data_IF_560051890953
#
_entry.id   IF_560051890953
#
_cell.length_a   1.000
_cell.length_b   1.000
_cell.length_c   1.000
_cell.angle_alpha   90.00
_cell.angle_beta   90.00
_cell.angle_gamma   90.00
#
_symmetry.space_group_name_H-M   'P 1'
#
loop_
_entity.id
_entity.type
_entity.pdbx_description
1 polymer ?
#
# COMPACT_ATOMS: atom_id res chain seq x y z
N UNK A 1 -19.02 -8.54 -19.60
CA UNK A 1 -18.80 -7.49 -18.49
C UNK A 1 -19.27 -7.14 -17.65
N UNK A 2 -20.16 -8.29 -17.18
CA UNK A 2 -20.96 -7.68 -15.32
C UNK A 2 -19.96 -8.67 -14.31
N UNK A 3 -18.78 -9.15 -14.48
CA UNK A 3 -17.47 -9.56 -13.44
C UNK A 3 -16.33 -8.24 -13.24
N UNK A 4 -16.86 -7.28 -14.70
CA UNK A 4 -15.72 -6.74 -14.57
C UNK A 4 -16.14 -5.12 -13.83
N UNK A 5 -17.56 -4.93 -14.11
CA UNK A 5 -18.32 -3.49 -13.53
C UNK A 5 -18.13 -4.60 -11.90
N UNK A 6 -18.65 -5.41 -11.68
CA UNK A 6 -18.63 -5.93 -10.39
C UNK A 6 -17.35 -5.68 -9.13
N UNK A 7 -15.97 -6.10 -10.17
CA UNK A 7 -14.98 -6.01 -9.27
C UNK A 7 -14.51 -4.39 -9.08
N UNK A 8 -14.94 -3.45 -10.41
CA UNK A 8 -14.74 -1.84 -9.97
C UNK A 8 -15.59 -1.63 -8.76
N UNK A 9 -16.44 -1.76 -8.93
CA UNK A 9 -17.49 -1.38 -7.90
C UNK A 9 -17.45 -1.96 -6.21
N UNK A 10 -16.48 -3.19 -6.23
CA UNK A 10 -16.18 -3.44 -5.06
C UNK A 10 -14.64 -2.67 -4.79
N UNK A 11 -13.76 -2.59 -5.55
CA UNK A 11 -12.67 -1.39 -5.26
C UNK A 11 -13.40 -0.52 -5.03
N UNK A 12 -13.94 0.41 -6.23
CA UNK A 12 -14.61 2.00 -5.50
C UNK A 12 -14.64 2.01 -4.34
N UNK A 13 -15.75 0.64 -3.76
CA UNK A 13 -16.67 0.87 -2.25
C UNK A 13 -15.32 0.66 -1.38
N UNK A 14 -14.47 -0.23 -1.54
CA UNK A 14 -13.12 -0.32 -0.41
C UNK A 14 -12.26 0.68 -0.49
N UNK A 15 -11.71 0.58 -1.34
CA UNK A 15 -10.77 2.27 -2.00
C UNK A 15 -11.50 3.31 -1.21
N UNK A 16 -12.80 3.73 -1.14
CA UNK A 16 -13.49 4.85 -0.14
C UNK A 16 -13.53 4.68 1.00
N UNK A 17 -13.50 3.76 1.29
CA UNK A 17 -13.63 3.30 2.77
C UNK A 17 -12.51 3.54 3.56
N UNK A 18 -11.40 3.23 3.37
CA UNK A 18 -9.91 3.61 3.54
C UNK A 18 -9.45 5.42 3.40
N UNK A 19 -10.25 5.85 2.14
CA UNK A 19 -9.78 7.24 2.10
C UNK A 19 -10.66 8.15 3.20
N UNK A 20 -11.79 7.21 3.43
CA UNK A 20 -12.77 7.92 4.34
C UNK A 20 -12.06 7.67 6.22
N UNK A 21 -11.65 6.66 6.32
CA UNK A 21 -11.32 6.27 7.65
C UNK A 21 -9.89 7.50 7.72
N UNK A 22 -9.12 6.78 6.79
CA UNK A 22 -8.22 7.98 7.22
C UNK A 22 -8.22 9.70 7.50
N UNK A 23 -9.26 10.24 6.63
CA UNK A 23 -10.32 11.52 6.96
C UNK A 23 -10.38 11.88 8.50
N UNK A 24 -11.19 10.77 8.96
CA UNK A 24 -11.77 10.88 9.87
C UNK A 24 -11.02 10.36 11.01
N UNK A 25 -10.16 9.22 10.75
CA UNK A 25 -8.99 9.48 12.15
C UNK A 25 -8.13 10.88 12.32
N UNK A 26 -7.85 11.86 11.19
CA UNK A 26 -7.56 12.95 11.31
C UNK A 26 -8.46 14.10 12.20
N UNK A 27 -9.39 13.61 11.84
CA UNK A 27 -10.43 14.88 12.39
C UNK A 27 -11.51 14.26 13.29
N UNK A 28 -10.84 13.99 14.49
CA UNK A 28 -12.32 13.13 15.33
C UNK A 28 -13.50 14.06 15.69
N UNK A 29 -12.99 15.13 15.62
CA UNK A 29 -14.04 16.77 16.13
C UNK A 29 -15.16 16.90 15.20
N UNK A 30 -15.72 15.98 14.10
CA UNK A 30 -16.55 15.96 13.39
C UNK A 30 -17.83 14.80 13.91
N UNK A 31 -18.08 15.26 14.88
CA UNK A 31 -19.47 14.40 15.80
C UNK A 31 -20.13 14.11 15.25
N UNK A 32 -19.90 13.56 13.58
CA UNK A 32 -21.14 13.09 12.66
C UNK A 32 -21.29 11.59 12.98
N UNK A 33 -22.81 11.15 12.87
CA UNK A 33 -23.16 9.84 13.48
C UNK A 33 -22.46 9.09 12.20
N UNK A 34 -21.67 7.60 12.63
CA UNK A 34 -21.57 6.84 11.79
C UNK A 34 -22.35 6.22 10.38
N UNK A 35 -23.05 6.34 10.37
CA UNK A 35 -24.30 6.19 9.69
C UNK A 35 -23.87 7.34 8.29
N UNK A 36 -24.01 8.64 8.44
CA UNK A 36 -23.85 9.80 7.83
C UNK A 36 -22.69 9.56 7.09
N UNK A 37 -21.05 8.70 7.95
CA UNK A 37 -20.13 8.67 7.19
C UNK A 37 -20.21 7.50 6.12
N UNK A 38 -20.73 6.62 6.47
CA UNK A 38 -21.00 5.56 5.44
C UNK A 38 -21.68 5.67 4.42
N UNK A 39 -22.72 6.70 4.46
CA UNK A 39 -23.38 7.14 3.10
C UNK A 39 -22.65 7.84 2.67
N UNK A 40 -21.69 8.50 3.17
CA UNK A 40 -20.98 9.57 2.45
C UNK A 40 -19.48 8.71 1.30
N UNK A 41 -19.48 8.12 2.27
CA UNK A 41 -18.29 7.00 1.49
C UNK A 41 -19.12 6.03 0.48
N UNK A 42 -20.28 5.48 0.69
CA UNK A 42 -20.92 4.85 -0.17
C UNK A 42 -21.35 5.71 -1.88
N UNK A 43 -21.86 7.46 -1.54
CA UNK A 43 -21.54 8.19 -2.85
C UNK A 43 -20.37 8.38 -3.21
N UNK A 44 -19.17 8.58 -2.52
CA UNK A 44 -17.89 8.96 -3.09
C UNK A 44 -17.46 7.52 -4.14
N UNK A 45 -17.75 6.38 -3.43
CA UNK A 45 -17.30 5.29 -4.35
C UNK A 45 -17.92 5.20 -5.74
N UNK A 46 -19.60 5.95 -5.50
CA UNK A 46 -20.64 5.78 -6.78
C UNK A 46 -19.94 7.38 -7.47
N UNK A 47 -19.45 7.88 -7.20
CA UNK A 47 -18.08 9.07 -8.12
C UNK A 47 -17.40 8.60 -8.47
N UNK A 48 -16.46 8.11 -7.85
CA UNK A 48 -15.52 7.37 -8.25
C UNK A 48 -15.71 6.66 -9.17
N UNK A 49 -16.33 5.33 -8.77
CA UNK A 49 -16.71 4.13 -10.60
C UNK A 49 -17.58 5.11 -11.23
N UNK A 50 -18.20 5.90 -11.12
CA UNK A 50 -19.26 6.68 -12.49
C UNK A 50 -18.20 7.39 -13.46
N UNK A 51 -17.46 8.26 -12.78
CA UNK A 51 -16.34 8.66 -13.10
C UNK A 51 -14.95 7.75 -13.89
N UNK A 52 -14.82 6.59 -13.60
CA UNK A 52 -13.89 5.86 -14.00
C UNK A 52 -14.55 5.37 -15.75
N UNK A 53 -16.01 5.13 -15.40
CA UNK A 53 -17.28 4.48 -16.54
C UNK A 53 -17.09 5.50 -17.25
N UNK A 54 -17.28 6.90 -17.29
CA UNK A 54 -17.28 7.88 -18.32
C UNK A 54 -16.15 8.42 -19.02
N UNK A 55 -15.07 7.91 -18.33
CA UNK A 55 -13.11 7.83 -19.16
C UNK A 55 -12.99 6.70 -19.12
N UNK A 56 -13.88 5.94 -19.39
CA UNK A 56 -13.19 4.21 -19.82
C UNK A 56 -11.93 3.84 -19.07
N UNK A 57 -11.27 4.29 -17.54
CA UNK A 57 -10.41 4.18 -17.13
C UNK A 57 -10.98 2.96 -16.17
N UNK A 58 -9.98 2.25 -15.67
CA UNK A 58 -9.78 1.65 -14.36
C UNK A 58 -10.35 2.84 -12.93
N UNK A 59 -10.85 2.39 -12.09
CA UNK A 59 -10.59 2.99 -10.97
C UNK A 59 -9.81 3.58 -10.52
N UNK A 60 -8.32 2.79 -10.21
CA UNK A 60 -7.61 3.51 -10.27
C UNK A 60 -6.39 4.34 -10.28
N UNK A 61 -6.96 4.53 -11.41
CA UNK A 61 -6.59 5.67 -12.65
C UNK A 61 -7.10 6.84 -13.05
N UNK A 62 -8.43 6.55 -11.73
CA UNK A 62 -8.98 7.81 -11.91
C UNK A 62 -9.16 9.21 -11.51
N UNK A 63 -8.60 10.63 -11.77
CA UNK A 63 -8.20 11.42 -11.21
C UNK A 63 -9.13 12.23 -10.03
N UNK A 64 -8.72 12.62 -9.06
CA UNK A 64 -9.54 12.82 -7.93
C UNK A 64 -10.29 13.97 -8.31
N UNK A 65 -9.29 14.74 -8.50
CA UNK A 65 -10.06 16.46 -9.42
C UNK A 65 -11.62 15.95 -10.26
N UNK A 66 -11.63 14.98 -10.80
CA UNK A 66 -12.87 14.68 -11.42
C UNK A 66 -14.13 14.26 -10.70
N UNK A 67 -13.47 13.49 -9.82
CA UNK A 67 -14.31 12.87 -8.35
C UNK A 67 -14.85 14.19 -7.87
N UNK A 68 -14.14 15.29 -7.46
CA UNK A 68 -14.44 16.43 -6.65
C UNK A 68 -15.39 17.09 -7.75
N UNK A 69 -15.23 16.99 -9.27
CA UNK A 69 -15.97 17.97 -9.54
C UNK A 69 -17.45 17.23 -10.04
N UNK A 70 -17.48 16.10 -9.70
CA UNK A 70 -18.82 15.22 -9.91
C UNK A 70 -19.29 15.04 -8.57
N UNK A 71 -18.96 15.41 -7.68
CA UNK A 71 -19.45 15.48 -6.09
C UNK A 71 -20.12 17.30 -5.73
N UNK A 72 -20.03 18.01 -6.80
CA UNK A 72 -20.32 19.31 -6.83
C UNK A 72 -21.54 19.64 -5.99
N UNK A 73 -22.31 20.20 -5.75
CA UNK A 73 -23.89 19.99 -5.24
C UNK A 73 -25.09 20.14 -6.27
N UNK A 74 -24.63 20.33 -7.28
CA UNK A 74 -25.90 20.25 -8.71
C UNK A 74 -26.03 18.81 -9.35
N UNK A 75 -24.62 17.88 -8.88
CA UNK A 75 -25.19 16.49 -9.52
C UNK A 75 -25.13 15.46 -8.95
N UNK A 76 -25.28 15.29 -7.26
CA UNK A 76 -25.78 14.91 -6.44
C UNK A 76 -26.50 13.49 -7.22
N UNK A 77 -27.98 14.31 -7.62
CA UNK A 77 -29.02 13.47 -8.60
C UNK A 77 -28.62 12.68 -9.75
N UNK A 78 -27.68 13.13 -10.13
CA UNK A 78 -27.23 13.03 -11.81
C UNK A 78 -26.55 11.74 -11.58
N UNK A 79 -25.67 11.65 -10.63
CA UNK A 79 -25.02 10.32 -10.25
C UNK A 79 -25.80 8.98 -10.02
N UNK A 80 -27.45 9.03 -9.50
CA UNK A 80 -28.41 7.97 -9.02
C UNK A 80 -28.86 7.99 -10.37
N UNK A 81 -29.52 8.85 -11.64
CA UNK A 81 -30.24 8.43 -12.33
C UNK A 81 -29.47 7.67 -13.57
N UNK A 82 -28.21 7.69 -13.36
CA UNK A 82 -27.51 6.61 -15.05
C UNK A 82 -27.58 5.12 -14.54
N UNK A 83 -28.62 4.37 -13.47
CA UNK A 83 -28.31 3.24 -13.30
C UNK A 83 -27.60 3.03 -11.61
N UNK A 84 -28.25 1.76 -11.43
CA UNK A 84 -27.29 1.28 -9.73
C UNK A 84 -26.24 0.59 -10.44
N UNK A 85 -24.91 0.46 -9.02
CA UNK A 85 -23.87 -0.54 -9.58
C UNK A 85 -24.52 -1.55 -9.52
N UNK A 86 -23.65 -2.91 -9.92
CA UNK A 86 -24.18 -4.26 -9.62
C UNK A 86 -24.53 -4.51 -8.69
N UNK A 87 -25.43 -5.72 -8.56
CA UNK A 87 -26.19 -5.95 -7.03
C UNK A 87 -25.96 -7.24 -6.66
N UNK A 88 -25.16 -8.21 -7.33
CA UNK A 88 -24.03 -9.21 -7.05
C UNK A 88 -23.14 -8.60 -6.49
N UNK A 89 -21.95 -7.89 -5.78
CA UNK A 89 -21.23 -7.29 -4.85
C UNK A 89 -21.75 -7.57 -3.72
N UNK A 90 -20.80 -8.24 -2.64
CA UNK A 90 -20.62 -8.81 -1.50
C UNK A 90 -20.70 -7.67 -0.82
N UNK A 91 -21.85 -7.06 0.69
CA UNK A 91 -21.51 -6.59 1.52
C UNK A 91 -22.93 -5.67 1.80
N UNK A 92 -23.08 -4.94 2.17
CA UNK A 92 -24.64 -4.52 2.58
C UNK A 92 -24.52 -3.58 1.45
N UNK A 93 -25.93 -3.65 1.20
CA UNK A 93 -26.20 -2.91 -0.07
C UNK A 93 -26.09 -1.51 0.12
N UNK A 94 -25.77 -0.68 -0.26
CA UNK A 94 -25.94 1.42 -0.72
C UNK A 94 -27.07 1.54 0.40
N UNK A 95 -27.18 2.50 0.97
CA UNK A 95 -28.48 3.21 1.30
C UNK A 95 -29.05 4.17 0.56
N UNK A 96 -29.48 4.07 -0.87
CA UNK A 96 -29.50 5.25 -1.59
C UNK A 96 -31.08 5.26 -1.70
N UNK A 97 -32.20 5.19 -0.57
CA UNK A 97 -32.82 6.19 -0.27
C UNK A 97 -32.42 6.91 0.48
N UNK A 98 -31.49 6.83 1.33
CA UNK A 98 -30.32 7.84 2.21
C UNK A 98 -30.06 9.00 1.72
N UNK A 99 -29.11 8.25 0.76
CA UNK A 99 -28.09 8.91 -0.08
C UNK A 99 -29.17 10.31 -0.85
N UNK A 100 -30.41 9.76 -1.06
CA UNK A 100 -31.65 10.88 -1.96
C UNK A 100 -31.59 11.83 -0.87
N UNK A 101 -31.99 11.34 0.09
CA UNK A 101 -32.92 12.15 1.42
C UNK A 101 -32.00 13.29 1.43
N UNK A 102 -30.78 12.96 1.98
CA UNK A 102 -29.72 13.73 2.31
C UNK A 102 -28.25 14.04 1.36
N UNK A 103 -29.24 14.16 0.16
CA UNK A 103 -27.73 14.64 -0.95
C UNK A 103 -26.75 15.48 -0.69
N UNK A 104 -27.15 16.75 -0.87
CA UNK A 104 -26.20 17.93 -0.74
C UNK A 104 -25.38 17.58 0.58
N UNK A 105 -25.95 17.52 1.68
CA UNK A 105 -24.36 17.21 2.71
C UNK A 105 -24.22 15.97 3.04
N UNK A 106 -24.52 14.88 2.42
CA UNK A 106 -23.10 14.04 2.20
C UNK A 106 -22.43 14.10 0.87
N UNK A 107 -22.78 14.78 -0.06
CA UNK A 107 -21.76 15.25 -0.95
C UNK A 107 -20.58 16.14 -0.67
N UNK A 108 -21.32 17.51 0.13
CA UNK A 108 -20.39 17.85 1.22
C UNK A 108 -19.67 17.13 2.13
N UNK A 109 -19.82 16.35 2.60
CA UNK A 109 -18.82 15.33 3.18
C UNK A 109 -18.02 14.42 2.53
N UNK A 110 -18.19 14.11 1.56
CA UNK A 110 -17.44 13.25 0.25
C UNK A 110 -16.78 14.21 0.00
N UNK A 111 -16.90 15.34 -0.48
CA UNK A 111 -16.02 16.14 -1.27
C UNK A 111 -14.70 16.31 -0.58
N UNK A 112 -15.18 17.04 0.56
CA UNK A 112 -13.94 17.38 1.95
C UNK A 112 -12.86 16.18 2.05
N UNK A 113 -13.64 14.80 1.87
CA UNK A 113 -12.38 13.44 1.79
C UNK A 113 -11.38 13.99 0.60
N UNK A 114 -12.51 14.03 -0.24
CA UNK A 114 -11.17 13.81 -2.16
C UNK A 114 -10.54 15.37 -1.88
N UNK A 115 -10.72 16.60 -1.02
CA UNK A 115 -10.02 18.10 -1.02
C UNK A 115 -9.03 17.34 -0.34
N UNK A 116 -9.21 16.93 0.79
CA UNK A 116 -8.05 16.59 1.91
C UNK A 116 -6.97 15.72 0.95
N UNK A 117 -7.21 14.51 0.42
CA UNK A 117 -6.33 13.62 -0.40
C UNK A 117 -5.77 14.40 -1.75
N UNK A 118 -6.66 15.31 -1.75
CA UNK A 118 -5.54 16.11 -2.84
C UNK A 118 -4.78 17.07 -1.99
N UNK A 119 -5.31 17.66 -1.36
CA UNK A 119 -3.87 18.47 -0.45
C UNK A 119 -3.10 17.50 0.04
N UNK A 120 -3.13 16.58 0.44
CA UNK A 120 -2.20 15.43 0.74
C UNK A 120 -1.37 14.79 -0.61
N UNK A 121 -1.97 14.80 -1.91
CA UNK A 121 -0.93 14.44 -2.97
C UNK A 121 -0.11 15.85 -2.78
N UNK A 122 -0.52 16.88 -2.82
CA UNK A 122 0.23 18.16 -3.10
C UNK A 122 1.43 18.01 -2.03
N UNK A 123 1.60 17.74 -0.70
CA UNK A 123 2.29 17.52 0.23
C UNK A 123 3.17 16.26 0.17
N UNK A 124 2.71 15.50 -0.56
CA UNK A 124 3.74 14.61 -0.72
C UNK A 124 4.86 14.55 -1.63
N UNK A 125 4.39 15.63 -2.78
CA UNK A 125 5.17 15.62 -4.09
C UNK A 125 6.47 16.72 -3.15
N UNK A 126 7.67 16.05 -3.96
CA UNK A 126 9.42 16.97 -3.21
C UNK A 126 9.55 17.86 -4.72
N UNK A 127 9.58 19.36 -4.48
CA UNK A 127 9.81 19.44 -5.79
C UNK A 127 11.49 19.08 -6.02
N UNK A 128 11.59 18.89 -7.38
CA UNK A 128 12.74 17.83 -8.30
C UNK A 128 13.17 19.29 -9.26
N UNK A 129 14.06 20.48 -8.54
CA UNK A 129 14.75 21.53 -8.49
C UNK A 129 15.67 21.15 -10.11
N UNK A 130 16.02 19.84 -10.12
CA UNK A 130 17.17 19.61 -11.27
C UNK A 130 16.22 19.28 -12.22
N UNK A 131 15.31 19.39 -12.74
CA UNK A 131 14.21 18.87 -14.10
C UNK A 131 13.59 20.37 -14.64
N UNK A 132 14.44 20.94 -15.14
CA UNK A 132 14.05 21.96 -15.58
C UNK A 132 12.67 21.75 -16.21
N UNK A 133 11.80 22.80 -15.94
CA UNK A 133 11.17 23.29 -16.44
C UNK A 133 9.68 22.35 -17.57
N UNK A 134 9.57 21.04 -16.85
CA UNK A 134 8.39 20.40 -17.84
C UNK A 134 7.23 20.55 -17.01
N UNK A 135 5.95 21.10 -17.97
CA UNK A 135 4.81 21.81 -17.25
C UNK A 135 4.01 20.29 -16.38
N UNK A 136 3.26 21.26 -15.44
CA UNK A 136 1.96 20.49 -14.68
C UNK A 136 2.59 19.49 -14.18
N UNK A 137 1.97 19.08 -12.58
CA UNK A 137 1.95 18.26 -12.01
C UNK A 137 1.01 17.21 -12.45
N UNK A 138 1.31 15.74 -12.22
CA UNK A 138 0.44 14.75 -13.02
C UNK A 138 -0.78 14.82 -12.05
N UNK A 139 -1.78 14.31 -12.25
CA UNK A 139 -2.80 14.65 -11.60
C UNK A 139 -3.07 13.70 -10.52
N UNK A 140 -3.49 13.91 -9.35
CA UNK A 140 -3.48 12.71 -8.10
C UNK A 140 -4.84 11.71 -8.43
N UNK A 141 -4.03 10.37 -8.55
CA UNK A 141 -4.93 9.53 -8.69
C UNK A 141 -5.59 9.02 -7.68
N UNK A 142 -6.91 8.39 -7.70
CA UNK A 142 -7.29 7.56 -6.97
C UNK A 142 -6.74 6.14 -5.92
N UNK A 143 -5.83 5.78 -7.15
CA UNK A 143 -5.49 4.86 -6.60
C UNK A 143 -3.89 4.93 -5.69
N UNK A 144 -3.15 5.61 -6.43
CA UNK A 144 -2.58 6.51 -6.35
C UNK A 144 -2.65 6.71 -4.36
N UNK A 145 -3.52 7.17 -4.63
CA UNK A 145 -4.12 7.84 -2.77
C UNK A 145 -4.25 6.54 -1.96
N UNK A 146 -4.83 5.70 -2.04
CA UNK A 146 -5.65 4.34 -1.72
C UNK A 146 -4.14 3.95 -1.22
N UNK A 147 -3.05 3.65 -2.11
CA UNK A 147 -1.97 3.14 -1.73
C UNK A 147 -1.42 3.69 -0.59
N UNK A 148 -1.25 5.50 -1.11
CA UNK A 148 -0.20 6.20 -0.16
C UNK A 148 -0.97 5.82 1.55
N UNK A 149 -2.38 5.68 1.59
CA UNK A 149 -3.35 5.71 2.81
C UNK A 149 -2.65 4.17 3.53
N UNK A 150 -2.83 3.29 3.02
CA UNK A 150 -2.42 2.01 3.43
C UNK A 150 -0.98 1.76 3.68
N UNK A 151 -0.36 2.33 3.45
CA UNK A 151 1.61 2.55 3.41
C UNK A 151 1.63 3.05 4.92
N UNK A 152 1.11 4.29 4.88
CA UNK A 152 0.83 5.24 6.21
C UNK A 152 0.36 4.90 7.16
N UNK A 153 -1.01 3.90 6.99
CA UNK A 153 -1.66 3.61 8.00
C UNK A 153 -2.97 4.25 8.62
N UNK A 154 -3.89 4.06 9.53
CA UNK A 154 -4.37 5.10 10.09
C UNK A 154 -4.08 6.25 10.89
N UNK A 155 -4.22 7.65 10.89
CA UNK A 155 -3.93 8.18 11.86
C UNK A 155 -3.71 8.20 13.56
N UNK A 156 -2.56 8.32 14.09
CA UNK A 156 -2.04 7.74 15.28
C UNK A 156 -1.98 6.38 15.21
N UNK A 157 -2.49 5.98 14.46
CA UNK A 157 -1.63 4.43 14.40
C UNK A 157 0.20 3.67 13.59
N UNK A 158 0.73 2.67 14.20
CA UNK A 158 1.59 2.43 13.13
C UNK A 158 1.07 1.45 12.50
N UNK A 159 1.53 2.00 11.03
CA UNK A 159 1.45 1.05 10.07
C UNK A 159 2.03 -0.31 9.90
N UNK A 160 0.69 -1.47 10.00
CA UNK A 160 1.17 -2.40 10.04
C UNK A 160 2.19 -3.37 9.55
N UNK A 161 3.31 -3.15 8.37
CA UNK A 161 4.46 -3.00 8.02
C UNK A 161 5.34 -2.54 8.79
N UNK A 162 5.54 -1.42 9.40
CA UNK A 162 5.97 -0.75 10.25
C UNK A 162 6.73 -1.83 11.74
N UNK A 163 5.17 -2.14 11.92
CA UNK A 163 5.25 -2.84 13.54
C UNK A 163 5.89 -4.09 13.12
N UNK A 164 5.20 -5.16 11.87
CA UNK A 164 6.41 -6.38 11.83
C UNK A 164 7.91 -5.74 11.81
N UNK A 165 8.39 -5.13 11.40
CA UNK A 165 9.91 -4.57 10.36
C UNK A 165 10.61 -4.35 11.82
N UNK A 166 10.01 -3.83 12.98
CA UNK A 166 10.50 -3.01 14.36
C UNK A 166 10.49 -4.32 14.53
N UNK A 167 9.39 -5.28 15.26
CA UNK A 167 9.36 -6.56 15.94
C UNK A 167 10.76 -7.57 15.44
N UNK A 168 10.75 -7.62 14.02
CA UNK A 168 12.22 -8.44 13.28
C UNK A 168 12.95 -7.33 13.37
N UNK A 169 13.62 -6.59 13.70
CA UNK A 169 14.88 -5.96 13.91
C UNK A 169 15.03 -6.13 15.28
N UNK A 170 14.01 -6.21 16.34
CA UNK A 170 14.15 -6.60 17.84
C UNK A 170 14.94 -7.90 17.83
N UNK A 171 14.32 -8.56 16.98
CA UNK A 171 14.50 -10.14 17.22
C UNK A 171 15.30 -10.44 16.71
N UNK A 172 16.21 -9.64 15.49
CA UNK A 172 17.07 -9.84 14.53
C UNK A 172 19.00 -9.29 15.78
N UNK A 173 18.22 -8.19 16.55
CA UNK A 173 19.50 -7.74 17.73
C UNK A 173 19.77 -8.55 18.61
N UNK A 174 18.49 -9.47 19.09
CA UNK A 174 18.38 -9.92 20.45
C UNK A 174 19.57 -11.32 19.87
N UNK A 175 19.16 -12.20 18.52
CA UNK A 175 19.71 -13.12 18.20
C UNK A 175 21.41 -13.03 18.26
N UNK A 176 21.42 -11.78 17.25
CA UNK A 176 22.87 -11.10 16.74
C UNK A 176 23.63 -11.47 18.47
N UNK A 177 22.93 -10.57 19.21
CA UNK A 177 23.73 -10.13 20.30
C UNK A 177 24.09 -11.72 21.55
N UNK A 178 23.08 -12.66 21.37
CA UNK A 178 23.57 -13.83 21.88
C UNK A 178 24.79 -14.22 21.40
N UNK A 179 23.85 -14.91 19.88
CA UNK A 179 25.56 -15.42 19.24
C UNK A 179 26.82 -14.97 19.41
N UNK A 180 27.02 -13.48 18.99
CA UNK A 180 28.13 -13.03 19.52
C UNK A 180 28.49 -12.92 21.03
N UNK A 181 27.96 -13.17 22.13
CA UNK A 181 28.06 -13.60 23.30
C UNK A 181 28.24 -15.39 23.46
N UNK A 182 27.93 -15.89 22.77
CA UNK A 182 28.07 -17.47 22.82
C UNK A 182 26.71 -17.69 23.66
N UNK A 183 26.14 -17.25 23.80
CA UNK A 183 24.93 -17.70 24.75
C UNK A 183 23.69 -18.50 23.97
N UNK A 184 23.98 -18.33 22.76
CA UNK A 184 23.28 -19.32 21.79
C UNK A 184 23.92 -19.32 20.61
N UNK A 185 23.95 -20.97 19.86
CA UNK A 185 24.10 -21.48 18.85
C UNK A 185 23.51 -21.59 17.62
N UNK A 186 23.40 -21.67 16.40
CA UNK A 186 22.47 -22.20 15.32
C UNK A 186 22.78 -23.28 15.06
N UNK A 187 21.76 -24.04 15.38
CA UNK A 187 21.74 -25.65 14.86
C UNK A 187 22.27 -25.74 12.99
N UNK A 188 21.95 -27.01 12.81
CA UNK A 188 22.14 -27.45 11.20
C UNK A 188 21.26 -26.91 10.66
N UNK A 189 20.06 -26.75 11.12
CA UNK A 189 18.99 -26.56 9.94
C UNK A 189 18.87 -24.75 9.65
N UNK A 190 19.48 -24.13 11.07
CA UNK A 190 19.57 -22.65 11.01
C UNK A 190 20.50 -22.22 10.35
N UNK A 191 21.80 -23.04 10.34
CA UNK A 191 23.15 -22.67 9.47
C UNK A 191 23.03 -23.17 7.83
N UNK A 192 22.00 -23.90 7.74
CA UNK A 192 21.57 -24.52 6.13
C UNK A 192 20.87 -23.04 6.08
N UNK A 193 19.78 -22.89 6.78
CA UNK A 193 18.93 -21.78 6.31
C UNK A 193 19.68 -20.50 5.85
N UNK A 194 20.61 -19.69 6.95
CA UNK A 194 21.42 -19.47 6.26
C UNK A 194 21.89 -18.78 5.43
N UNK A 195 22.62 -19.80 5.46
CA UNK A 195 23.48 -20.57 4.32
C UNK A 195 22.75 -20.07 2.97
N UNK A 196 21.76 -20.83 2.44
CA UNK A 196 20.60 -20.21 1.65
C UNK A 196 20.34 -18.85 1.54
N UNK A 197 19.90 -18.62 2.43
CA UNK A 197 19.34 -16.96 2.73
C UNK A 197 20.37 -15.92 2.37
N UNK A 198 21.38 -16.14 2.69
CA UNK A 198 23.59 -15.67 2.19
C UNK A 198 23.74 -15.64 0.74
N UNK A 199 23.25 -16.83 0.25
CA UNK A 199 23.29 -17.07 -1.38
C UNK A 199 22.06 -16.34 -2.03
N UNK A 200 21.15 -16.10 -1.38
CA UNK A 200 19.85 -15.62 -1.99
C UNK A 200 19.95 -14.01 -2.68
N UNK A 201 20.90 -13.76 -2.19
CA UNK A 201 20.69 -11.70 -2.24
C UNK A 201 22.23 -11.25 -2.86
N UNK A 202 21.99 -10.44 -4.02
CA UNK A 202 21.73 -8.99 -3.68
C UNK A 202 20.10 -9.37 -4.69
N UNK A 203 19.45 -9.13 -4.00
CA UNK A 203 17.43 -8.77 -4.82
C UNK A 203 17.73 -7.31 -4.25
N UNK A 204 18.65 -6.57 -3.12
CA UNK A 204 18.67 -5.86 -2.64
C UNK A 204 20.04 -5.29 -3.38
N UNK A 205 19.91 -4.34 -4.61
CA UNK A 205 20.73 -3.64 -5.80
C UNK A 205 21.72 -3.04 -4.52
N UNK A 206 23.44 -3.95 -4.47
CA UNK A 206 24.44 -2.91 -4.08
C UNK A 206 24.60 -1.54 -4.19
N UNK A 207 24.44 -0.24 -3.67
CA UNK A 207 23.82 0.74 -4.17
C UNK A 207 22.73 1.23 -4.37
N UNK A 208 21.90 2.03 -3.51
CA UNK A 208 22.46 3.41 -3.11
C UNK A 208 21.50 3.99 -4.00
N UNK A 209 20.66 4.72 -3.82
CA UNK A 209 20.16 6.44 -4.63
C UNK A 209 20.31 6.30 -6.19
N UNK A 210 20.63 5.31 -6.84
CA UNK A 210 20.93 5.26 -8.02
C UNK A 210 20.03 4.58 -8.99
N UNK A 211 19.15 3.87 -8.18
CA UNK A 211 17.97 2.47 -8.64
C UNK A 211 16.77 3.20 -8.56
N UNK A 212 15.29 3.36 -9.45
CA UNK A 212 14.10 3.57 -9.49
C UNK A 212 13.73 2.79 -8.69
N UNK A 213 12.06 3.42 -7.90
CA UNK A 213 11.63 3.48 -7.03
C UNK A 213 11.02 1.45 -6.89
N UNK A 214 10.36 1.11 -8.46
CA UNK A 214 9.68 0.54 -8.80
C UNK A 214 10.74 -0.79 -8.91
N UNK A 215 11.88 -0.80 -9.01
CA UNK A 215 13.20 -2.11 -9.21
C UNK A 215 12.96 -2.21 -7.43
N UNK A 216 13.30 -1.27 -6.92
CA UNK A 216 13.91 -1.87 -5.34
C UNK A 216 12.63 -2.38 -4.74
N UNK A 217 11.05 -1.80 -5.16
CA UNK A 217 10.32 -2.57 -4.62
C UNK A 217 9.48 -4.40 -5.32
N UNK A 218 10.18 -4.47 -6.28
CA UNK A 218 10.17 -5.75 -7.19
C UNK A 218 11.52 -6.81 -6.17
N UNK A 219 12.82 -5.54 -5.86
CA UNK A 219 13.70 -6.60 -4.88
C UNK A 219 13.43 -6.80 -3.81
N UNK A 220 12.17 -6.27 -2.51
CA UNK A 220 11.55 -6.32 -1.57
C UNK A 220 10.97 -7.99 -1.71
N UNK A 221 9.90 -8.07 -2.76
CA UNK A 221 8.84 -9.09 -3.18
C UNK A 221 9.81 -10.10 -3.79
N UNK A 222 10.85 -10.58 -4.03
CA UNK A 222 12.22 -11.07 -4.30
C UNK A 222 12.25 -12.05 -2.78
N UNK A 223 12.60 -10.97 -2.20
CA UNK A 223 13.27 -11.04 -1.06
C UNK A 223 11.89 -12.04 -0.10
N UNK A 224 10.86 -11.62 -0.11
CA UNK A 224 9.45 -11.78 0.35
C UNK A 224 9.43 -13.61 0.19
N UNK A 225 9.53 -13.93 -1.35
CA UNK A 225 9.41 -15.27 -2.06
C UNK A 225 10.54 -15.97 -2.07
N UNK A 226 12.26 -15.51 -1.30
CA UNK A 226 13.27 -16.07 -0.89
C UNK A 226 13.12 -17.00 0.92
N UNK A 227 12.59 -15.87 1.50
CA UNK A 227 11.77 -15.90 3.08
C UNK A 227 10.51 -16.96 2.49
N UNK A 228 9.81 -17.38 2.26
CA UNK A 228 9.06 -18.04 1.94
C UNK A 228 9.45 -19.36 1.43
N UNK A 229 10.62 -19.65 0.40
CA UNK A 229 10.80 -20.24 0.10
C UNK A 229 11.57 -21.17 1.09
N UNK A 230 12.50 -20.62 2.14
CA UNK A 230 13.49 -21.06 2.98
C UNK A 230 12.38 -21.50 4.30
N UNK A 231 11.22 -20.82 5.09
CA UNK A 231 10.63 -21.05 6.16
C UNK A 231 9.25 -22.58 5.42
N UNK A 232 9.29 -22.12 4.22
CA UNK A 232 8.64 -23.86 3.80
C UNK A 232 9.30 -25.08 4.03
N UNK A 233 10.77 -24.94 3.45
CA UNK A 233 11.85 -26.23 3.77
C UNK A 233 12.06 -26.24 5.26
N UNK A 234 12.35 -25.36 6.24
CA UNK A 234 12.33 -25.09 7.61
C UNK A 234 10.98 -25.04 8.08
N UNK A 235 10.30 -25.69 8.46
CA UNK A 235 8.83 -25.06 9.38
C UNK A 235 9.34 -24.67 10.72
N UNK A 236 8.82 -23.28 10.58
CA UNK A 236 9.53 -22.46 12.47
C UNK A 236 8.73 -23.69 13.78
N UNK A 237 9.62 -24.02 14.64
CA UNK A 237 9.17 -24.81 15.93
C UNK A 237 8.93 -25.98 15.43
N UNK A 238 8.86 -26.64 13.92
CA UNK A 238 9.06 -28.31 13.59
C UNK A 238 10.49 -28.39 13.61
N UNK A 239 10.76 -29.64 14.35
CA UNK A 239 11.96 -30.28 13.96
C UNK A 239 13.62 -29.60 14.56
N UNK A 240 14.63 -29.41 13.71
CA UNK A 240 15.92 -28.88 14.26
C UNK A 240 15.82 -27.39 13.29
N UNK A 241 14.61 -26.87 13.87
CA UNK A 241 14.56 -25.27 13.29
C UNK A 241 14.26 -24.64 14.16
N UNK A 242 14.98 -24.07 14.92
CA UNK A 242 14.87 -23.53 16.35
C UNK A 242 14.15 -21.92 16.36
N UNK A 243 13.41 -22.36 17.45
CA UNK A 243 11.98 -20.99 17.37
C UNK A 243 12.54 -19.53 17.47
N UNK A 244 13.39 -19.03 18.11
CA UNK A 244 14.35 -18.13 17.79
C UNK A 244 14.40 -17.63 16.30
N UNK A 245 15.09 -17.73 15.52
CA UNK A 245 15.37 -17.94 13.91
C UNK A 245 14.28 -17.63 13.06
N UNK A 246 13.45 -19.01 13.47
CA UNK A 246 11.94 -18.93 12.87
C UNK A 246 11.03 -17.86 12.90
N UNK A 247 10.73 -17.37 14.35
CA UNK A 247 10.18 -16.44 14.87
C UNK A 247 10.31 -14.62 13.84
N UNK A 248 11.88 -14.55 13.38
CA UNK A 248 11.89 -13.55 12.81
C UNK A 248 12.03 -13.63 11.32
N UNK A 249 11.94 -14.89 10.90
CA UNK A 249 11.83 -14.93 9.42
C UNK A 249 10.15 -14.89 9.21
N UNK A 250 9.64 -15.33 10.13
CA UNK A 250 8.20 -15.20 9.86
C UNK A 250 7.64 -13.78 9.98
N UNK A 251 8.26 -13.29 11.36
CA UNK A 251 7.75 -11.78 11.36
C UNK A 251 8.54 -10.94 9.91
N UNK A 252 9.45 -11.04 9.70
CA UNK A 252 10.17 -10.39 8.06
C UNK A 252 9.34 -10.76 7.42
N UNK A 253 8.89 -11.98 6.71
CA UNK A 253 8.13 -12.27 5.79
C UNK A 253 6.42 -11.29 5.90
N UNK A 254 6.07 -11.37 7.34
CA UNK A 254 4.80 -10.45 7.60
C UNK A 254 4.78 -9.38 6.96
N UNK A 255 6.32 -8.60 7.30
CA UNK A 255 6.57 -7.27 7.51
C UNK A 255 6.59 -6.95 5.78
N UNK A 256 7.30 -8.15 4.87
CA UNK A 256 6.97 -7.48 3.48
C UNK A 256 5.61 -8.19 3.13
N UNK A 257 4.88 -8.59 3.34
CA UNK A 257 3.77 -9.20 2.47
C UNK A 257 3.19 -7.93 2.01
N UNK A 258 2.79 -6.89 2.41
CA UNK A 258 2.04 -5.56 2.06
C UNK A 258 2.98 -4.98 0.80
N UNK A 259 4.39 -5.37 0.83
CA UNK A 259 4.96 -5.09 -0.10
C UNK A 259 4.98 -5.50 -1.67
N UNK A 260 4.77 -6.65 -1.72
CA UNK A 260 4.61 -8.21 -2.83
C UNK A 260 3.18 -7.48 -3.31
N UNK A 261 2.22 -7.64 -2.78
CA UNK A 261 0.45 -6.85 -2.88
C UNK A 261 1.31 -5.54 -3.71
N UNK A 262 1.65 -4.72 -3.13
CA UNK A 262 2.25 -3.58 -3.90
C UNK A 262 2.79 -3.39 -4.80
N UNK A 263 3.75 -4.58 -4.91
CA UNK A 263 4.45 -4.51 -6.68
C UNK A 263 3.63 -5.14 -7.24
N UNK A 264 2.82 -6.17 -7.39
CA UNK A 264 1.72 -6.57 -8.57
C UNK A 264 0.62 -6.08 -8.59
N UNK A 265 -0.16 -4.68 -8.02
CA UNK A 265 -0.16 -3.31 -7.80
C UNK A 265 0.05 -2.56 -8.86
N UNK A 266 1.23 -2.04 -8.71
CA UNK A 266 2.16 -0.98 -9.58
C UNK A 266 2.54 -1.94 -10.96
N UNK A 267 3.00 -2.93 -10.78
CA UNK A 267 3.26 -3.61 -12.21
C UNK A 267 2.17 -3.42 -13.48
N UNK A 268 1.14 -3.83 -12.43
CA UNK A 268 -0.24 -3.63 -13.58
C UNK A 268 -0.25 -2.04 -14.25
N UNK A 269 -0.04 -1.35 -13.53
CA UNK A 269 -0.05 0.41 -13.38
C UNK A 269 0.78 0.39 -14.44
N UNK A 270 2.26 0.23 -14.46
CA UNK A 270 3.16 0.57 -14.97
C UNK A 270 3.01 -0.16 -16.58
N UNK A 271 2.31 -1.59 -16.83
CA UNK A 271 1.95 -1.87 -18.06
C UNK A 271 0.84 -0.91 -18.45
N UNK A 272 0.59 -0.39 -18.19
CA UNK A 272 -0.51 0.41 -19.06
C UNK A 272 -0.07 2.06 -19.01
N UNK A 273 1.12 2.49 -18.52
CA UNK A 273 2.00 3.82 -18.84
C UNK A 273 2.33 4.09 -20.06
N UNK A 274 1.78 5.24 -20.44
CA UNK A 274 2.10 6.08 -21.57
C UNK A 274 3.23 5.93 -21.73
N UNK A 275 3.56 5.99 -23.45
CA UNK A 275 4.54 5.51 -23.75
C UNK A 275 5.81 6.95 -23.71
N UNK A 276 5.03 8.10 -24.00
CA UNK A 276 5.76 9.37 -23.88
C UNK A 276 6.29 9.78 -22.20
N UNK A 277 5.49 8.86 -21.83
CA UNK A 277 6.06 9.13 -19.90
C UNK A 277 7.11 8.51 -19.79
N UNK A 278 8.31 9.60 -19.26
CA UNK A 278 9.70 9.43 -18.07
C UNK A 278 9.20 8.36 -17.08
N UNK A 279 10.08 7.19 -17.23
CA UNK A 279 10.17 6.27 -15.99
C UNK A 279 10.26 7.14 -14.49
N UNK A 280 10.79 8.33 -14.57
CA UNK A 280 11.40 9.10 -13.39
C UNK A 280 9.75 10.13 -13.43
N UNK A 281 9.27 10.05 -14.18
CA UNK A 281 7.86 11.43 -13.98
C UNK A 281 6.50 10.03 -13.45
N UNK A 282 6.38 8.99 -13.96
CA UNK A 282 5.89 8.30 -13.30
C UNK A 282 6.34 7.90 -11.95
N UNK A 283 6.88 7.18 -12.09
CA UNK A 283 7.83 6.81 -10.21
C UNK A 283 7.46 8.20 -9.35
N UNK A 284 7.29 9.42 -9.51
CA UNK A 284 6.88 10.60 -8.53
C UNK A 284 5.69 10.51 -8.74
N UNK A 285 4.80 10.01 -9.84
CA UNK A 285 3.14 10.20 -9.94
C UNK A 285 2.67 8.68 -8.50
N UNK A 286 3.09 7.73 -9.22
CA UNK A 286 2.93 6.15 -8.31
C UNK A 286 3.25 6.06 -6.93
N UNK A 287 4.08 6.56 -6.52
CA UNK A 287 5.24 6.06 -5.81
C UNK A 287 5.32 7.08 -5.29
N UNK A 288 4.35 7.79 -3.71
CA UNK A 288 4.19 8.71 -2.75
C UNK A 288 5.05 8.64 -2.07
N UNK A 289 4.93 9.41 -0.84
CA UNK A 289 6.42 9.64 0.12
C UNK A 289 5.97 8.66 0.71
N UNK A 290 4.24 8.13 1.36
CA UNK A 290 4.24 7.51 2.45
C UNK A 290 5.04 5.97 1.80
N UNK A 291 4.69 5.68 0.84
CA UNK A 291 4.69 3.96 0.08
C UNK A 291 6.64 4.22 -0.16
N UNK A 292 7.32 5.37 0.27
CA UNK A 292 8.99 5.90 -0.39
C UNK A 292 9.23 5.15 0.67
N UNK A 293 8.67 5.56 1.70
CA UNK A 293 9.22 5.42 3.47
C UNK A 293 9.02 4.05 3.88
N UNK A 294 7.71 3.42 3.47
CA UNK A 294 7.53 2.30 3.20
C UNK A 294 8.60 1.50 3.06
N UNK A 295 8.97 1.53 1.53
CA UNK A 295 10.14 0.75 0.71
C UNK A 295 11.22 0.82 1.56
N UNK A 296 11.58 2.10 1.95
CA UNK A 296 13.18 2.40 2.67
C UNK A 296 13.28 1.53 3.99
N UNK A 297 11.91 1.65 4.83
CA UNK A 297 12.10 0.67 5.93
C UNK A 297 12.26 -1.05 6.10
N UNK A 298 11.52 -1.16 4.97
CA UNK A 298 11.71 -2.66 4.91
C UNK A 298 13.00 -3.05 3.91
N UNK A 299 13.86 -1.98 3.23
CA UNK A 299 15.06 -2.26 3.21
C UNK A 299 15.60 -2.53 4.09
N UNK A 300 15.58 -1.53 5.13
CA UNK A 300 16.59 -1.99 6.21
C UNK A 300 16.43 -2.60 7.02
N UNK A 301 15.46 -3.49 7.11
CA UNK A 301 14.87 -4.96 7.62
C UNK A 301 15.96 -5.73 7.10
N UNK A 302 15.54 -5.96 5.80
CA UNK A 302 15.69 -7.07 4.56
C UNK A 302 17.60 -6.69 4.87
N UNK A 303 18.27 -5.88 4.77
CA UNK A 303 19.73 -5.87 5.16
C UNK A 303 19.69 -6.10 6.45
N UNK A 304 19.17 -6.03 7.54
CA UNK A 304 19.34 -6.61 8.61
C UNK A 304 19.36 -8.20 8.91
N UNK A 305 18.20 -8.41 7.98
CA UNK A 305 17.93 -10.32 7.95
C UNK A 305 19.24 -10.66 7.09
N UNK A 306 19.96 -10.11 5.99
CA UNK A 306 21.19 -10.32 5.37
C UNK A 306 22.51 -10.52 5.69
N UNK A 307 22.12 -9.23 6.70
CA UNK A 307 23.77 -9.00 7.84
C UNK A 307 23.76 -10.15 8.66
N UNK A 308 22.67 -10.75 9.58
CA UNK A 308 22.76 -11.88 10.35
C UNK A 308 23.07 -13.13 9.83
N UNK A 309 22.07 -13.47 8.40
CA UNK A 309 22.31 -14.71 8.00
C UNK A 309 23.85 -14.89 7.08
N UNK A 310 24.41 -13.89 6.71
CA UNK A 310 25.94 -13.94 6.64
C UNK A 310 27.11 -14.15 8.19
N UNK A 311 26.44 -13.44 8.89
CA UNK A 311 27.21 -13.44 10.07
C UNK A 311 27.39 -15.28 10.82
N UNK A 312 25.59 -15.92 10.49
CA UNK A 312 25.87 -17.26 10.81
C UNK A 312 26.19 -17.97 9.95
N UNK A 313 26.39 -18.33 8.85
CA UNK A 313 27.11 -18.84 7.67
C UNK A 313 28.20 -18.86 7.54
N UNK A 314 29.16 -17.52 8.20
CA UNK A 314 30.49 -17.75 7.94
C UNK A 314 31.02 -17.92 9.85
N UNK A 315 30.22 -18.43 10.57
CA UNK A 315 30.89 -18.34 11.85
C UNK A 315 31.37 -20.59 11.58
N UNK A 316 31.47 -20.83 10.65
CA UNK A 316 31.59 -22.42 10.51
C UNK A 316 33.72 -22.44 10.53
#
# INVERSE_FOLDING_TARGET
MLSRASEAWAYARESARALTEWHIGRDPGEGEPARTWRLATDLLALAAWRVAGDLGLPVEDVPLAAVAGRLGDARVEGLLTRGHPPADVPGPPPGWRGILRRGPMLARAARAVVERHLAAAVEDDVADETNGGAPGMPPALWGDRVRAVRSAGLPGTVPAWREAAELTLDQLADIGSRHAARHWAPGSAERFAAAQLATLVPALGTSGTGGGWLPRLRGLAGAEASLTAVTRQHPPGVGAFGPRLGRALVSAQAALHPAVTLAGELDRVWARRPAAQSVARWERQHLPRPLRTQVAGLEDMVAAVEALMRRIAGST
#
